data_IF_091846184702
#
_entry.id   IF_091846184702
#
_cell.length_a   1.000
_cell.length_b   1.000
_cell.length_c   1.000
_cell.angle_alpha   90.00
_cell.angle_beta   90.00
_cell.angle_gamma   90.00
#
_symmetry.space_group_name_H-M   'P 1'
#
loop_
_entity.id
_entity.type
_entity.pdbx_description
1 polymer ?
#
# COMPACT_ATOMS: atom_id res chain seq x y z
N UNK A 1 -12.23 -17.12 8.43
CA UNK A 1 -12.56 -16.24 7.48
C UNK A 1 -14.12 -15.92 7.64
N UNK A 2 -14.31 -15.18 7.83
CA UNK A 2 -16.04 -14.63 8.20
C UNK A 2 -16.61 -14.59 6.65
N UNK A 3 -17.50 -15.60 6.01
CA UNK A 3 -18.07 -15.35 4.79
C UNK A 3 -19.25 -14.45 4.55
N UNK A 4 -19.62 -14.51 5.89
CA UNK A 4 -21.50 -13.81 6.05
C UNK A 4 -20.91 -11.91 5.94
N UNK A 5 -19.32 -11.86 6.35
CA UNK A 5 -19.47 -10.10 6.02
C UNK A 5 -18.40 -10.08 5.07
N UNK A 6 -17.86 -10.95 3.87
CA UNK A 6 -17.47 -11.37 2.95
C UNK A 6 -15.87 -9.89 3.37
N UNK A 7 -15.40 -10.12 4.87
CA UNK A 7 -14.06 -9.88 5.17
C UNK A 7 -13.58 -10.84 5.60
N UNK A 8 -12.01 -10.80 5.08
CA UNK A 8 -10.96 -11.73 5.11
C UNK A 8 -10.05 -10.89 5.78
N UNK A 9 -9.72 -11.12 6.89
CA UNK A 9 -8.82 -10.52 7.95
C UNK A 9 -7.35 -10.99 7.31
N UNK A 10 -6.50 -9.87 6.63
CA UNK A 10 -5.21 -10.15 6.57
C UNK A 10 -4.11 -10.73 7.01
N UNK A 11 -3.00 -11.45 7.07
CA UNK A 11 -1.76 -11.45 8.47
C UNK A 11 -1.97 -10.31 8.78
N UNK A 12 -1.56 -10.19 9.96
CA UNK A 12 -0.95 -8.43 10.41
C UNK A 12 0.37 -8.04 9.69
N UNK A 13 1.10 -8.97 9.84
CA UNK A 13 2.30 -8.60 8.36
C UNK A 13 2.46 -7.81 7.09
N UNK A 14 0.63 -7.97 6.63
CA UNK A 14 0.85 -7.63 5.60
C UNK A 14 -0.46 -6.05 5.42
N UNK A 15 -0.86 -6.07 6.37
CA UNK A 15 -2.07 -4.87 6.63
C UNK A 15 -1.18 -3.82 6.71
N UNK A 16 -0.13 -3.55 6.41
CA UNK A 16 0.82 -1.98 5.83
C UNK A 16 0.65 -1.65 4.65
N UNK A 17 0.61 -2.90 4.14
CA UNK A 17 0.96 -2.93 2.75
C UNK A 17 -0.40 -2.45 1.77
N UNK A 18 -1.21 -3.25 2.75
CA UNK A 18 -2.18 -3.38 1.99
C UNK A 18 -2.84 -1.84 2.26
N UNK A 19 -2.90 -0.92 3.33
CA UNK A 19 -3.42 0.31 3.39
C UNK A 19 -2.72 1.29 2.50
N UNK A 20 -0.70 1.05 2.33
CA UNK A 20 -0.67 1.97 1.39
C UNK A 20 -0.93 1.90 -0.08
N UNK A 21 -0.94 0.65 -0.36
CA UNK A 21 -1.41 0.23 -2.12
C UNK A 21 -3.04 0.68 -1.91
N UNK A 22 -3.87 0.68 -1.09
CA UNK A 22 -5.19 1.20 -1.50
C UNK A 22 -5.06 2.71 -1.33
N UNK A 23 -4.03 3.49 -0.38
CA UNK A 23 -4.06 4.92 -0.54
C UNK A 23 -3.53 5.22 -1.72
N UNK A 24 -2.80 4.58 -2.28
CA UNK A 24 -1.97 4.62 -3.68
C UNK A 24 -2.92 4.47 -4.96
N UNK A 25 -3.51 3.60 -4.99
CA UNK A 25 -4.89 3.47 -6.00
C UNK A 25 -6.00 4.13 -5.74
N UNK A 26 -6.25 5.03 -4.07
CA UNK A 26 -7.42 5.90 -3.90
C UNK A 26 -6.87 7.14 -4.60
N UNK A 27 -5.82 7.64 -4.70
CA UNK A 27 -4.82 8.62 -5.12
C UNK A 27 -4.69 8.76 -6.59
N UNK A 28 -4.58 7.79 -7.12
CA UNK A 28 -4.32 7.34 -8.48
C UNK A 28 -5.26 7.45 -9.10
N UNK A 29 -6.29 6.62 -8.53
CA UNK A 29 -7.10 6.84 -9.80
C UNK A 29 -8.68 7.19 -9.11
N UNK A 30 -8.65 7.87 -8.26
CA UNK A 30 -9.63 8.95 -7.89
C UNK A 30 -10.76 8.01 -6.58
N UNK A 31 -10.56 6.91 -6.26
CA UNK A 31 -11.68 5.99 -5.71
C UNK A 31 -11.46 6.59 -4.68
N UNK A 32 -12.88 6.59 -4.22
CA UNK A 32 -13.65 6.84 -2.98
C UNK A 32 -13.59 5.88 -2.54
N UNK A 33 -13.01 5.91 -1.14
CA UNK A 33 -12.63 4.93 0.48
C UNK A 33 -13.87 5.65 1.27
N UNK A 34 -14.52 5.05 1.58
CA UNK A 34 -15.30 5.27 2.90
C UNK A 34 -14.81 5.59 4.37
N UNK A 35 -15.64 6.34 5.00
CA UNK A 35 -14.76 7.11 6.16
C UNK A 35 -14.23 5.59 7.35
N UNK A 36 -14.59 4.60 7.33
CA UNK A 36 -14.63 3.12 7.71
C UNK A 36 -13.18 2.75 7.23
N UNK A 37 -13.22 2.28 5.90
CA UNK A 37 -12.47 2.23 5.55
C UNK A 37 -10.57 2.62 5.54
N UNK A 38 -10.89 3.96 5.52
CA UNK A 38 -10.03 4.95 5.19
C UNK A 38 -9.37 5.25 6.91
N UNK A 39 -10.34 5.24 8.04
CA UNK A 39 -9.73 5.07 9.56
C UNK A 39 -8.95 3.68 9.81
N UNK A 40 -9.47 2.44 8.88
CA UNK A 40 -8.69 1.25 9.15
C UNK A 40 -7.72 1.06 8.78
N UNK A 41 -6.96 1.67 7.23
CA UNK A 41 -5.97 1.82 6.59
C UNK A 41 -4.86 2.95 7.46
N UNK A 42 -5.68 4.13 7.72
CA UNK A 42 -4.79 4.70 8.51
C UNK A 42 -4.29 3.99 9.71
N UNK A 43 -5.06 3.25 10.50
CA UNK A 43 -4.70 2.81 11.83
C UNK A 43 -3.50 1.27 11.40
N UNK A 44 -4.01 0.75 10.21
CA UNK A 44 -3.39 0.31 9.98
C UNK A 44 -1.15 0.64 9.51
N UNK A 45 -1.47 1.40 8.73
CA UNK A 45 -0.22 2.26 8.25
C UNK A 45 0.60 2.31 9.08
N UNK A 46 0.08 3.46 10.27
CA UNK A 46 0.54 3.78 11.74
C UNK A 46 0.76 2.58 12.51
N UNK A 47 0.19 1.19 12.57
CA UNK A 47 0.63 -0.04 13.30
C UNK A 47 1.95 -0.81 12.46
N UNK A 48 1.88 -0.90 11.24
CA UNK A 48 2.73 -1.63 10.67
C UNK A 48 3.64 -0.73 9.73
N UNK A 49 5.00 -0.08 9.94
CA UNK A 49 5.84 0.41 9.02
C UNK A 49 6.17 0.29 7.92
N UNK A 50 6.46 0.70 7.11
CA UNK A 50 7.33 0.95 5.61
C UNK A 50 8.60 -0.44 6.25
N UNK A 51 9.16 -1.25 5.68
CA UNK A 51 10.07 -2.37 6.02
C UNK A 51 10.63 -2.39 4.74
N UNK A 52 12.51 -2.29 4.70
CA UNK A 52 13.10 -2.32 3.97
C UNK A 52 12.70 -3.24 2.35
N UNK A 53 12.13 -4.20 2.30
CA UNK A 53 11.28 -4.99 1.32
C UNK A 53 10.69 -4.60 0.66
N UNK A 54 9.85 -4.16 1.14
CA UNK A 54 8.86 -3.46 0.38
C UNK A 54 9.51 -1.97 -0.29
N UNK A 55 10.22 -1.11 0.11
CA UNK A 55 11.13 -0.05 -0.58
C UNK A 55 11.57 -0.83 -1.93
N UNK A 56 12.24 -1.97 -1.24
CA UNK A 56 13.20 -2.55 -2.52
C UNK A 56 12.02 -3.41 -3.65
N UNK A 57 11.30 -3.63 -3.73
CA UNK A 57 9.71 -3.65 -4.45
C UNK A 57 9.02 -2.64 -4.82
N UNK A 58 9.30 -1.56 -4.32
CA UNK A 58 8.59 -0.34 -5.02
C UNK A 58 9.66 0.03 -6.02
N UNK A 59 10.94 0.11 -5.89
CA UNK A 59 11.61 0.49 -6.32
C UNK A 59 11.62 -0.12 -7.75
N UNK A 60 11.83 -1.75 -7.56
CA UNK A 60 11.54 -2.33 -8.76
C UNK A 60 10.40 -2.69 -9.58
N UNK A 61 9.30 -2.18 -8.67
CA UNK A 61 7.56 -1.91 -9.74
C UNK A 61 7.85 -0.54 -10.76
N UNK A 62 8.70 0.53 -9.97
CA UNK A 62 8.73 1.77 -10.19
C UNK A 62 9.83 1.66 -11.24
N UNK A 63 10.57 1.15 -11.53
CA UNK A 63 11.67 0.89 -12.79
C UNK A 63 10.95 0.26 -14.02
N UNK A 64 9.66 -0.65 -13.94
CA UNK A 64 8.95 -1.24 -15.12
C UNK A 64 8.17 -0.26 -15.02
N UNK A 65 6.94 0.01 -14.42
CA UNK A 65 5.98 1.20 -14.71
C UNK A 65 6.19 2.77 -15.09
N UNK A 66 7.22 2.86 -14.39
CA UNK A 66 8.60 4.29 -14.77
C UNK A 66 7.43 5.12 -13.03
N UNK A 67 7.08 4.63 -12.31
CA UNK A 67 6.25 5.50 -11.19
C UNK A 67 6.37 4.58 -10.13
N UNK A 68 6.70 4.86 -8.94
CA UNK A 68 6.58 4.33 -7.63
C UNK A 68 5.10 4.48 -6.78
N UNK A 69 4.80 3.24 -5.73
CA UNK A 69 4.01 3.84 -4.38
C UNK A 69 4.97 5.11 -3.61
N UNK A 70 4.36 5.96 -3.62
CA UNK A 70 4.40 7.20 -2.55
C UNK A 70 4.50 7.55 -1.06
N UNK A 71 3.38 6.39 -0.92
CA UNK A 71 2.83 5.54 0.46
C UNK A 71 4.13 4.61 1.69
N UNK A 72 4.78 3.99 0.09
CA UNK A 72 6.24 3.25 0.47
C UNK A 72 7.45 4.09 0.90
N UNK A 73 7.51 5.24 -0.05
CA UNK A 73 8.36 5.86 -0.31
C UNK A 73 9.39 6.65 -1.73
N UNK A 74 10.34 7.48 -1.85
CA UNK A 74 10.75 7.83 -2.67
C UNK A 74 11.56 6.91 -3.51
N UNK A 75 11.36 6.61 -4.81
CA UNK A 75 12.30 5.22 -5.91
C UNK A 75 13.30 6.65 -6.40
N UNK A 76 14.45 5.64 -6.90
CA UNK A 76 15.48 6.25 -7.43
C UNK A 76 15.06 5.59 -9.12
N UNK A 77 14.23 6.59 -10.29
CA UNK A 77 13.79 6.01 -11.50
C UNK A 77 15.27 6.08 -12.31
N UNK A 78 16.30 6.24 -11.67
CA UNK A 78 17.65 7.16 -12.48
C UNK A 78 18.19 5.64 -12.64
N UNK A 79 18.36 4.62 -11.47
CA UNK A 79 18.84 4.05 -11.36
C UNK A 79 18.52 2.16 -11.77
N UNK A 80 17.46 2.83 -13.22
CA UNK A 80 16.86 1.66 -13.68
C UNK A 80 17.50 1.30 -14.61
N UNK A 81 18.11 1.94 -15.07
CA UNK A 81 18.78 1.60 -16.25
C UNK A 81 20.02 0.57 -17.04
#
# INVERSE_FOLDING_TARGET
>A
MDFKAKKVMPRPSIRGMIARTYFYMSKQYNLRLSRQDQQLYQAWNKTYPVQEWERQRNQRVACVMGRGNEFVGPVNLKSCS
#
